data_IF_260976693625
#
_entry.id   IF_260976693625
#
_cell.length_a   1.000
_cell.length_b   1.000
_cell.length_c   1.000
_cell.angle_alpha   90.00
_cell.angle_beta   90.00
_cell.angle_gamma   90.00
#
_symmetry.space_group_name_H-M   'P 1'
#
loop_
_entity.id
_entity.type
_entity.pdbx_description
1 polymer ?
#
# COMPACT_ATOMS: atom_id res chain seq x y z
N UNK A 1 -9.26 31.79 -17.21
CA UNK A 1 -8.28 30.45 -17.71
C UNK A 1 -8.92 29.37 -18.07
N UNK A 2 -8.29 28.76 -18.93
CA UNK A 2 -8.52 27.87 -19.51
C UNK A 2 -8.22 26.37 -18.92
N UNK A 3 -9.30 25.65 -17.94
CA UNK A 3 -9.14 24.46 -17.69
C UNK A 3 -8.29 23.46 -19.03
N UNK A 4 -7.37 22.39 -18.94
CA UNK A 4 -6.89 21.48 -19.45
C UNK A 4 -8.05 20.53 -19.44
N UNK A 5 -9.34 20.42 -19.45
CA UNK A 5 -10.17 19.33 -19.40
C UNK A 5 -9.74 18.19 -20.93
N UNK A 6 -8.34 18.31 -21.44
CA UNK A 6 -7.73 17.47 -22.29
C UNK A 6 -7.39 15.77 -21.56
N UNK A 7 -7.59 15.94 -20.22
CA UNK A 7 -6.85 15.03 -19.00
C UNK A 7 -8.27 14.17 -19.34
N UNK A 8 -9.76 14.68 -19.20
CA UNK A 8 -10.76 13.42 -19.00
C UNK A 8 -11.15 13.02 -19.97
N UNK A 9 -10.51 12.38 -21.40
CA UNK A 9 -10.65 11.49 -22.16
C UNK A 9 -10.88 10.47 -20.98
N UNK A 10 -11.73 9.79 -20.29
CA UNK A 10 -11.64 8.41 -19.53
C UNK A 10 -10.71 7.40 -20.15
N UNK A 11 -9.82 6.88 -19.69
CA UNK A 11 -8.78 5.92 -20.08
C UNK A 11 -10.15 4.86 -20.24
N UNK A 12 -10.13 3.65 -20.94
CA UNK A 12 -10.72 2.80 -20.78
C UNK A 12 -10.48 1.80 -19.63
N UNK A 13 -11.16 2.36 -18.51
CA UNK A 13 -10.84 2.38 -16.51
C UNK A 13 -10.98 0.79 -16.53
N UNK A 14 -9.89 0.04 -15.79
CA UNK A 14 -10.33 -1.42 -15.68
C UNK A 14 -10.86 -1.68 -14.33
N UNK A 15 -11.91 -2.37 -14.32
CA UNK A 15 -12.26 -2.58 -12.35
C UNK A 15 -11.31 -4.01 -12.01
N UNK A 16 -10.90 -3.58 -10.91
CA UNK A 16 -10.57 -4.61 -9.80
C UNK A 16 -11.32 -5.68 -10.01
N UNK A 17 -10.89 -6.99 -10.25
CA UNK A 17 -11.33 -8.27 -9.97
C UNK A 17 -10.54 -9.12 -9.18
N UNK A 18 -9.57 -8.48 -8.70
CA UNK A 18 -8.16 -9.50 -8.04
C UNK A 18 -9.16 -9.46 -6.67
N UNK A 19 -9.37 -10.53 -5.69
CA UNK A 19 -10.43 -11.12 -4.85
C UNK A 19 -9.31 -9.93 -3.29
N UNK A 20 -9.49 -9.50 -2.93
CA UNK A 20 -9.26 -8.63 -1.66
C UNK A 20 -7.39 -9.22 -1.27
N UNK A 21 -7.86 -10.31 -0.52
CA UNK A 21 -7.39 -11.55 0.15
C UNK A 21 -6.16 -11.56 -1.08
N UNK A 22 -6.20 -12.15 -1.94
CA UNK A 22 -5.31 -12.39 -2.72
C UNK A 22 -4.36 -11.17 -3.31
N UNK A 23 -5.19 -10.21 -3.64
CA UNK A 23 -4.05 -8.65 -3.89
C UNK A 23 -3.84 -8.37 -2.74
N UNK A 24 -3.54 -8.49 -1.22
CA UNK A 24 -3.41 -7.96 -0.20
C UNK A 24 -1.98 -8.94 -0.08
N UNK A 25 -2.05 -10.31 -0.44
CA UNK A 25 -1.00 -10.92 -0.26
C UNK A 25 0.10 -10.74 -1.61
N UNK A 26 -0.12 -10.40 -2.86
CA UNK A 26 1.01 -9.95 -3.56
C UNK A 26 1.66 -8.72 -3.11
N UNK A 27 0.56 -7.12 -3.18
CA UNK A 27 1.59 -5.91 -2.34
C UNK A 27 2.39 -6.30 -1.06
N UNK A 28 1.78 -7.19 -0.17
CA UNK A 28 2.64 -7.49 1.01
C UNK A 28 4.04 -8.26 0.34
N UNK A 29 3.95 -9.24 -0.58
CA UNK A 29 5.23 -10.06 -1.24
C UNK A 29 6.07 -8.98 -2.27
N UNK A 30 5.72 -7.99 -2.78
CA UNK A 30 5.90 -6.82 -3.13
C UNK A 30 5.73 -7.35 -5.02
N UNK A 31 5.07 -8.31 -5.18
CA UNK A 31 4.81 -8.95 -6.75
C UNK A 31 3.85 -7.82 -7.28
N UNK A 32 3.01 -6.83 -6.86
CA UNK A 32 2.79 -5.49 -7.59
C UNK A 32 3.64 -4.36 -7.07
N UNK A 33 3.34 -3.65 -8.05
CA UNK A 33 4.41 -2.12 -7.79
C UNK A 33 2.75 -1.43 -8.20
N UNK A 34 3.12 -0.05 -7.50
CA UNK A 34 2.28 0.90 -7.98
C UNK A 34 1.77 1.85 -9.40
N UNK A 35 2.78 1.09 -10.37
CA UNK A 35 2.85 1.36 -11.85
C UNK A 35 1.43 0.43 -11.90
N UNK A 36 1.25 -0.19 -11.52
CA UNK A 36 0.37 -1.53 -12.53
C UNK A 36 -1.37 -0.97 -12.73
N UNK A 37 -1.18 -0.31 -11.12
CA UNK A 37 -2.87 0.44 -10.98
C UNK A 37 -2.95 0.99 -11.94
N UNK A 38 -2.31 1.48 -12.40
CA UNK A 38 -2.29 3.11 -13.31
C UNK A 38 -4.00 3.12 -14.35
N UNK A 39 -4.44 2.05 -14.65
CA UNK A 39 -5.39 1.74 -15.61
C UNK A 39 -6.80 1.21 -14.94
N UNK A 40 -6.44 1.29 -13.50
CA UNK A 40 -7.93 1.36 -12.96
C UNK A 40 -8.48 2.53 -12.76
N UNK A 41 -10.19 2.18 -12.84
CA UNK A 41 -10.67 3.61 -12.55
C UNK A 41 -10.92 4.11 -10.42
N UNK A 42 -11.71 4.91 -10.47
CA UNK A 42 -10.90 5.96 -9.37
C UNK A 42 -11.49 4.63 -8.16
N UNK A 43 -13.01 4.06 -8.37
CA UNK A 43 -13.03 3.50 -6.71
C UNK A 43 -11.88 2.29 -7.02
N UNK A 44 -11.97 1.54 -7.77
CA UNK A 44 -10.88 0.57 -7.95
C UNK A 44 -9.29 0.72 -7.31
N UNK A 45 -8.99 2.33 -7.54
CA UNK A 45 -7.82 2.90 -7.35
C UNK A 45 -7.75 3.10 -6.02
N UNK A 46 -8.57 3.93 -5.50
CA UNK A 46 -9.07 4.22 -3.91
C UNK A 46 -8.89 2.95 -3.08
N UNK A 47 -9.03 1.47 -3.50
CA UNK A 47 -9.34 0.79 -2.61
C UNK A 47 -7.80 0.09 -2.31
N UNK A 48 -6.80 -0.02 -3.81
CA UNK A 48 -5.91 -0.53 -3.58
C UNK A 48 -5.06 0.45 -2.68
N UNK A 49 -5.09 1.76 -2.72
CA UNK A 49 -4.11 2.90 -1.90
C UNK A 49 -4.85 2.92 -0.41
N UNK A 50 -5.86 2.50 -0.09
CA UNK A 50 -6.21 1.98 1.44
C UNK A 50 -5.51 0.89 1.83
N UNK A 51 -5.84 -0.05 1.08
CA UNK A 51 -4.29 -1.53 1.04
C UNK A 51 -3.47 -0.99 1.24
N UNK A 52 -2.96 -0.67 0.52
CA UNK A 52 -1.20 -0.35 0.50
C UNK A 52 -0.83 0.88 2.08
N UNK A 53 -1.67 1.54 2.27
CA UNK A 53 -1.41 2.28 3.29
C UNK A 53 -1.84 1.18 4.58
N UNK A 54 -2.80 0.30 4.55
CA UNK A 54 -2.50 -0.54 5.85
C UNK A 54 -1.39 -1.13 6.27
N UNK A 55 -0.97 -1.49 4.92
CA UNK A 55 0.06 -2.92 5.16
C UNK A 55 1.36 -1.30 5.19
N UNK A 56 1.79 -1.09 4.93
CA UNK A 56 2.41 0.12 5.07
C UNK A 56 2.80 0.63 7.17
N UNK A 57 1.06 1.02 7.12
CA UNK A 57 1.33 0.92 8.27
C UNK A 57 1.53 -0.15 9.33
N UNK A 58 1.04 -0.99 8.88
CA UNK A 58 1.53 -2.21 9.77
C UNK A 58 2.93 -2.59 9.72
N UNK A 59 3.82 -2.58 8.69
CA UNK A 59 5.22 -2.07 8.52
C UNK A 59 5.86 -1.41 9.61
N UNK A 60 5.56 -0.46 9.41
CA UNK A 60 6.04 0.56 10.67
C UNK A 60 5.77 0.37 11.84
N UNK A 61 4.51 0.20 12.32
CA UNK A 61 4.55 -0.25 14.05
C UNK A 61 5.32 -2.00 14.30
N UNK A 62 5.15 -2.71 13.07
CA UNK A 62 6.30 -3.51 13.52
C UNK A 62 7.93 -3.01 13.90
N UNK A 63 8.40 -2.34 12.88
CA UNK A 63 9.51 -1.93 13.04
C UNK A 63 9.63 -0.98 14.27
N UNK A 64 9.18 -0.45 14.79
CA UNK A 64 9.36 -0.16 15.99
C UNK A 64 9.03 -0.75 16.93
N UNK A 65 8.54 -2.18 17.55
CA UNK A 65 8.74 -2.53 18.41
C UNK A 65 9.86 -3.63 18.77
N UNK A 66 11.07 -3.44 17.63
CA UNK A 66 12.00 -4.39 17.42
C UNK A 66 13.41 -3.18 18.20
N UNK A 67 12.81 -2.33 18.92
CA UNK A 67 13.89 -1.48 19.76
C UNK A 67 13.58 -1.88 20.91
N UNK A 68 13.93 -3.20 21.38
CA UNK A 68 13.69 -3.92 22.85
C UNK A 68 15.07 -3.42 23.16
N UNK A 69 15.33 -2.70 24.56
CA UNK A 69 16.84 -2.44 24.78
C UNK A 69 16.92 -3.62 25.60
N UNK A 70 18.14 -4.39 25.20
CA UNK A 70 18.99 -5.20 25.86
C UNK A 70 19.15 -4.55 27.21
N UNK A 71 18.20 -5.06 28.35
CA UNK A 71 18.63 -5.16 29.65
C UNK A 71 20.15 -5.56 29.73
N UNK A 72 21.37 -4.85 29.39
CA UNK A 72 22.26 -5.43 30.04
C UNK A 72 22.23 -5.67 31.98
N UNK A 73 22.45 -7.20 32.07
CA UNK A 73 22.17 -7.21 33.10
C UNK A 73 23.49 -7.04 33.75
N UNK A 74 24.23 -6.48 34.25
CA UNK A 74 25.10 -5.87 35.05
C UNK A 74 24.72 -6.30 36.58
N UNK A 75 24.92 -7.58 36.74
CA UNK A 75 25.46 -8.40 38.27
C UNK A 75 26.95 -7.86 38.55
N UNK A 76 27.00 -7.13 39.37
CA UNK A 76 28.03 -6.49 40.11
C UNK A 76 27.72 -6.55 41.79
N UNK A 77 28.64 -8.00 42.19
CA UNK A 77 28.91 -8.35 43.29
C UNK A 77 28.64 -7.16 44.75
#
# INVERSE_FOLDING_TARGET
MKLFLSFLKAPQAVKLEIQPNVLAALMANGQLHATDFRCLDLGSKQIVWKMLLSLAKSKLTTAGNLYKPENDTESVS
#
